data_IF_323174415353
#
_entry.id   IF_323174415353
#
_cell.length_a   1.000
_cell.length_b   1.000
_cell.length_c   1.000
_cell.angle_alpha   90.00
_cell.angle_beta   90.00
_cell.angle_gamma   90.00
#
_symmetry.space_group_name_H-M   'P 1'
#
loop_
_entity.id
_entity.type
_entity.pdbx_description
1 polymer ?
#
# COMPACT_ATOMS: atom_id res chain seq x y z
N UNK A 1 24.51 -28.98 11.01
CA UNK A 1 24.46 -27.52 10.64
C UNK A 1 23.59 -26.89 9.47
N UNK A 2 22.52 -25.94 9.96
CA UNK A 2 21.65 -25.56 8.79
C UNK A 2 22.40 -24.93 7.88
N UNK A 3 21.89 -25.31 6.59
CA UNK A 3 22.59 -24.10 5.50
C UNK A 3 22.17 -23.10 5.37
N UNK A 4 22.17 -21.76 5.61
CA UNK A 4 21.66 -20.70 5.37
C UNK A 4 21.74 -20.67 3.96
N UNK A 5 20.59 -20.71 3.26
CA UNK A 5 20.75 -20.49 1.72
C UNK A 5 20.56 -19.00 1.36
N UNK A 6 21.46 -17.77 1.74
CA UNK A 6 21.84 -16.85 1.20
C UNK A 6 21.24 -16.23 -0.50
N UNK A 7 20.37 -15.77 -0.23
CA UNK A 7 20.52 -15.43 -2.11
C UNK A 7 20.45 -13.35 -1.84
N UNK A 8 20.90 -12.80 -3.29
CA UNK A 8 20.82 -11.96 -3.66
C UNK A 8 20.07 -11.09 -4.29
N UNK A 9 19.40 -10.05 -4.04
CA UNK A 9 18.59 -9.39 -4.80
C UNK A 9 19.01 -7.50 -4.51
N UNK A 10 18.79 -7.43 -6.40
CA UNK A 10 18.86 -6.51 -6.88
C UNK A 10 18.14 -5.29 -7.43
N UNK A 11 17.84 -4.34 -7.41
CA UNK A 11 16.48 -3.77 -8.01
C UNK A 11 16.95 -2.38 -8.37
N UNK A 12 16.23 -2.24 -9.40
CA UNK A 12 16.57 -0.22 -10.16
C UNK A 12 16.21 0.71 -9.09
N UNK A 13 16.52 1.52 -8.77
CA UNK A 13 16.09 2.80 -7.90
C UNK A 13 16.45 3.86 -8.84
N UNK A 14 15.50 5.15 -8.62
CA UNK A 14 16.08 6.57 -8.93
C UNK A 14 17.01 6.93 -8.14
N UNK A 15 18.24 7.92 -8.51
CA UNK A 15 19.35 8.44 -8.20
C UNK A 15 18.68 9.16 -6.33
N UNK A 16 17.92 9.94 -6.89
CA UNK A 16 17.21 10.61 -5.87
C UNK A 16 16.76 10.31 -4.98
N UNK A 17 15.53 9.57 -5.40
CA UNK A 17 15.30 8.40 -3.98
C UNK A 17 16.16 7.18 -3.13
N UNK A 18 16.96 6.57 -4.14
CA UNK A 18 18.49 6.58 -3.38
C UNK A 18 19.10 7.08 -2.19
N UNK A 19 19.71 8.64 -2.31
CA UNK A 19 20.00 10.00 -1.74
C UNK A 19 19.33 9.46 -0.34
N UNK A 20 17.65 10.60 -0.71
CA UNK A 20 16.71 10.82 0.06
C UNK A 20 16.85 9.83 1.42
N UNK A 21 16.50 8.50 1.01
CA UNK A 21 16.29 7.22 1.75
C UNK A 21 17.15 6.51 2.33
N UNK A 22 18.29 6.33 1.78
CA UNK A 22 19.73 6.08 2.61
C UNK A 22 19.92 6.80 3.50
N UNK A 23 20.00 8.12 3.18
CA UNK A 23 20.33 9.07 4.50
C UNK A 23 19.64 8.93 5.61
N UNK A 24 18.43 8.84 5.43
CA UNK A 24 17.57 8.68 6.80
C UNK A 24 17.58 7.21 7.19
N UNK A 25 17.54 5.91 6.51
CA UNK A 25 18.20 4.85 7.02
C UNK A 25 19.46 4.76 7.84
N UNK A 26 20.48 5.33 7.77
CA UNK A 26 21.79 5.76 8.14
C UNK A 26 21.77 6.86 9.33
N UNK A 27 20.89 7.85 9.30
CA UNK A 27 20.39 8.68 10.65
C UNK A 27 19.90 7.78 11.38
N UNK A 28 19.25 6.52 11.21
CA UNK A 28 18.71 5.42 12.68
C UNK A 28 19.63 4.81 12.41
N UNK A 29 21.28 4.52 12.19
CA UNK A 29 21.86 3.96 12.72
C UNK A 29 21.90 2.46 11.92
N UNK A 30 21.27 2.08 10.80
CA UNK A 30 20.78 0.97 10.19
C UNK A 30 21.36 1.69 8.78
N UNK A 31 21.96 -0.11 8.47
CA UNK A 31 22.45 -0.07 7.05
C UNK A 31 20.98 -0.91 6.11
N UNK A 32 21.29 0.15 5.06
CA UNK A 32 20.29 -0.39 3.73
C UNK A 32 19.61 -1.25 3.88
N UNK A 33 20.32 -2.71 4.13
CA UNK A 33 20.45 -4.61 3.49
C UNK A 33 19.77 -4.77 5.22
N UNK A 34 19.94 -4.29 6.47
CA UNK A 34 19.30 -4.38 7.68
C UNK A 34 17.93 -3.99 7.39
N UNK A 35 17.24 -2.98 6.80
CA UNK A 35 15.86 -2.40 6.78
C UNK A 35 15.33 -2.99 6.05
N UNK A 36 15.91 -3.21 4.75
CA UNK A 36 15.30 -4.11 3.34
C UNK A 36 14.75 -5.54 3.93
N UNK A 37 15.45 -6.25 4.85
CA UNK A 37 15.52 -7.87 5.09
C UNK A 37 14.40 -7.42 6.79
N UNK A 38 14.45 -6.37 7.36
CA UNK A 38 13.20 -6.19 8.31
C UNK A 38 12.07 -5.82 7.34
N UNK A 39 11.89 -5.20 6.80
CA UNK A 39 10.56 -4.89 5.79
C UNK A 39 9.99 -6.11 5.06
N UNK A 40 10.77 -7.16 4.78
CA UNK A 40 10.74 -8.37 3.99
C UNK A 40 10.04 -9.62 4.94
N UNK A 41 11.28 -9.65 6.26
CA UNK A 41 10.50 -10.01 7.74
C UNK A 41 8.90 -9.73 7.89
N UNK A 42 8.61 -8.21 8.14
CA UNK A 42 7.19 -8.13 8.24
C UNK A 42 6.62 -9.06 7.14
N UNK A 43 6.84 -8.55 6.01
CA UNK A 43 5.52 -8.72 4.62
C UNK A 43 5.97 -10.19 5.12
N UNK A 44 6.85 -11.55 5.44
CA UNK A 44 6.71 -12.42 5.45
C UNK A 44 6.03 -12.94 6.89
N UNK A 45 5.68 -12.44 7.83
CA UNK A 45 5.27 -12.31 8.76
C UNK A 45 3.50 -12.20 9.15
N UNK A 46 3.29 -11.06 8.59
CA UNK A 46 2.30 -10.27 8.73
C UNK A 46 1.33 -10.45 7.26
N UNK A 47 1.80 -11.07 6.43
CA UNK A 47 1.58 -11.35 5.34
C UNK A 47 0.50 -9.98 4.69
N UNK A 48 1.04 -8.89 4.90
CA UNK A 48 0.72 -7.49 4.71
C UNK A 48 1.64 -6.49 4.01
N UNK A 49 1.57 -5.47 3.53
CA UNK A 49 2.83 -4.57 3.30
C UNK A 49 2.63 -3.26 3.98
N UNK A 50 3.76 -3.42 5.01
CA UNK A 50 3.85 -2.49 5.86
C UNK A 50 4.40 -1.43 5.31
N UNK A 51 3.83 -0.74 4.10
CA UNK A 51 3.84 0.84 3.90
C UNK A 51 2.58 1.92 4.39
N UNK A 52 3.12 2.94 5.20
CA UNK A 52 1.62 4.03 4.81
C UNK A 52 1.83 4.68 2.92
N UNK A 53 0.93 4.88 2.43
CA UNK A 53 0.69 5.53 1.22
C UNK A 53 0.15 6.64 1.24
N UNK A 54 -0.57 7.37 2.15
CA UNK A 54 -0.87 8.92 2.65
C UNK A 54 -0.43 9.97 1.95
N UNK A 55 0.46 9.85 1.42
CA UNK A 55 1.21 10.82 -0.05
C UNK A 55 0.91 10.69 -1.16
N UNK A 56 0.07 9.31 -1.68
CA UNK A 56 -0.54 9.33 -2.98
C UNK A 56 -1.61 10.02 -2.94
N UNK A 57 -1.44 11.13 -3.64
CA UNK A 57 -3.21 11.87 -3.96
C UNK A 57 -4.10 10.58 -5.29
N UNK A 58 -4.91 10.48 -4.69
CA UNK A 58 -5.40 9.51 -5.20
C UNK A 58 -5.76 10.34 -6.74
N UNK A 59 -5.92 9.27 -7.82
CA UNK A 59 -5.90 9.61 -9.28
C UNK A 59 -7.14 10.22 -9.24
N UNK A 60 -7.23 10.52 -10.92
CA UNK A 60 -7.91 11.78 -11.11
C UNK A 60 -9.65 11.37 -11.58
N UNK A 61 -9.77 9.89 -11.52
CA UNK A 61 -11.10 8.90 -11.74
C UNK A 61 -11.34 8.73 -10.23
N UNK A 62 -10.88 8.54 -9.02
CA UNK A 62 -11.50 8.48 -7.96
C UNK A 62 -11.60 10.05 -6.92
N UNK A 63 -10.71 11.03 -7.53
CA UNK A 63 -11.21 12.35 -7.03
C UNK A 63 -12.45 12.78 -7.86
N UNK A 64 -12.94 12.41 -9.13
CA UNK A 64 -14.19 12.66 -9.58
C UNK A 64 -15.31 11.72 -8.92
N UNK A 65 -15.02 10.63 -8.93
CA UNK A 65 -15.90 9.59 -8.00
C UNK A 65 -16.24 10.63 -6.39
N UNK A 66 -15.12 10.98 -5.77
CA UNK A 66 -15.34 11.71 -4.34
C UNK A 66 -16.16 12.67 -4.56
N UNK A 67 -15.85 13.38 -6.02
CA UNK A 67 -16.92 14.83 -6.34
C UNK A 67 -18.20 14.77 -6.68
N UNK A 68 -18.49 13.42 -7.21
CA UNK A 68 -19.90 13.11 -7.44
C UNK A 68 -20.10 12.66 -6.34
N UNK A 69 -20.10 11.97 -5.40
CA UNK A 69 -20.58 11.61 -4.16
C UNK A 69 -21.00 12.84 -3.30
N UNK A 70 -19.42 14.00 -2.96
CA UNK A 70 -19.75 15.12 -2.36
C UNK A 70 -21.19 16.05 -2.51
N UNK A 71 -21.38 16.14 -4.56
CA UNK A 71 -22.60 16.88 -4.71
C UNK A 71 -23.35 15.98 -4.86
N UNK A 72 -23.49 14.80 -4.06
CA UNK A 72 -25.15 13.92 -4.30
C UNK A 72 -25.93 13.24 -5.47
N UNK A 73 -24.50 13.57 -6.48
CA UNK A 73 -25.24 13.38 -7.84
C UNK A 73 -24.41 11.36 -8.65
N UNK A 74 -25.03 11.03 -7.41
CA UNK A 74 -24.64 9.43 -7.29
C UNK A 74 -25.86 8.82 -7.76
N UNK A 75 -25.85 7.97 -9.17
CA UNK A 75 -27.04 7.16 -9.10
C UNK A 75 -26.82 5.70 -7.89
N UNK A 76 -28.34 6.14 -7.12
CA UNK A 76 -28.40 4.66 -5.96
C UNK A 76 -29.06 3.93 -6.39
N UNK A 77 -28.32 2.69 -5.87
CA UNK A 77 -28.81 1.39 -6.77
C UNK A 77 -30.35 1.09 -6.01
N UNK A 78 -29.70 1.12 -4.57
CA UNK A 78 -30.72 0.78 -3.40
C UNK A 78 -30.98 1.41 -2.14
N UNK A 79 -31.06 1.90 -0.98
CA UNK A 79 -30.99 2.05 0.07
C UNK A 79 -30.35 0.59 1.39
N UNK A 80 -29.27 1.41 1.61
CA UNK A 80 -28.81 0.22 2.56
C UNK A 80 -29.06 0.73 4.46
N UNK A 81 -30.27 -0.63 3.61
CA UNK A 81 -30.99 -1.14 5.13
C UNK A 81 -30.58 -2.39 5.93
N UNK A 82 -29.47 -3.38 5.43
CA UNK A 82 -29.05 -4.35 5.95
C UNK A 82 -27.75 -4.34 5.42
N UNK A 83 -26.77 -5.24 6.27
CA UNK A 83 -25.15 -5.59 5.18
C UNK A 83 -26.03 -6.95 4.64
N UNK A 84 -26.73 -8.04 4.22
CA UNK A 84 -27.16 -8.98 3.80
C UNK A 84 -28.38 -7.99 2.56
N UNK A 85 -28.82 -6.79 2.28
CA UNK A 85 -29.28 -5.80 1.16
C UNK A 85 -28.32 -5.14 0.94
N UNK A 86 -26.90 -4.92 1.13
CA UNK A 86 -26.06 -3.88 0.24
C UNK A 86 -25.24 -5.34 -0.24
N UNK A 87 -24.65 -6.38 0.20
CA UNK A 87 -24.47 -7.80 -0.65
C UNK A 87 -25.09 -8.16 -1.25
N UNK A 88 -26.39 -8.52 -1.41
CA UNK A 88 -27.42 -8.85 -2.32
C UNK A 88 -27.24 -7.68 -3.64
N UNK A 89 -27.30 -6.27 -3.57
CA UNK A 89 -27.20 -5.06 -4.56
C UNK A 89 -26.19 -5.26 -5.47
N UNK A 90 -25.02 -5.92 -4.61
CA UNK A 90 -23.42 -5.48 -5.18
C UNK A 90 -22.97 -6.70 -6.54
N UNK A 91 -23.64 -7.67 -5.54
CA UNK A 91 -23.78 -9.37 -6.65
C UNK A 91 -24.75 -9.61 -7.66
N UNK A 92 -25.64 -8.54 -7.66
CA UNK A 92 -26.52 -8.91 -8.67
C UNK A 92 -26.54 -8.47 -9.61
N UNK A 93 -25.51 -7.49 -9.91
CA UNK A 93 -24.81 -6.41 -11.27
C UNK A 93 -24.26 -7.28 -12.18
#
# INVERSE_FOLDING_TARGET
MAITQNTSFSFRLADSLKQEAFQVIENYGFTPSQVFNLFLTEIAKTKTIPVNLSYLKPNAETLRAMQEAENNDLDVISPAQSQESIMESLIKK
#
